data_IF_444279838241
#
_entry.id   IF_444279838241
#
_cell.length_a   1.000
_cell.length_b   1.000
_cell.length_c   1.000
_cell.angle_alpha   90.00
_cell.angle_beta   90.00
_cell.angle_gamma   90.00
#
_symmetry.space_group_name_H-M   'P 1'
#
loop_
_entity.id
_entity.type
_entity.pdbx_description
1 polymer ?
#
# COMPACT_ATOMS: atom_id res chain seq x y z
N UNK A 1 -0.06 -10.74 -0.96
CA UNK A 1 0.89 -10.07 -1.16
C UNK A 1 0.42 -10.37 -2.84
N UNK A 2 0.74 -9.12 -3.68
CA UNK A 2 0.76 -8.66 -4.91
C UNK A 2 1.97 -10.24 -5.54
N UNK A 3 2.02 -11.15 -5.99
CA UNK A 3 2.75 -12.44 -6.25
C UNK A 3 3.94 -11.59 -7.08
N UNK A 4 4.24 -10.44 -7.94
CA UNK A 4 5.05 -9.87 -8.68
C UNK A 4 5.99 -8.87 -7.53
N UNK A 5 5.04 -8.65 -6.60
CA UNK A 5 5.81 -7.23 -5.49
C UNK A 5 7.45 -7.24 -5.04
N UNK A 6 7.42 -8.27 -4.85
CA UNK A 6 8.95 -9.06 -3.64
C UNK A 6 10.01 -8.91 -5.19
N UNK A 7 10.15 -9.40 -6.42
CA UNK A 7 10.36 -9.77 -7.36
C UNK A 7 10.66 -8.12 -8.23
N UNK A 8 9.81 -7.73 -8.09
CA UNK A 8 9.98 -6.21 -8.56
C UNK A 8 11.18 -5.34 -7.61
N UNK A 9 10.56 -5.34 -6.11
CA UNK A 9 11.54 -5.02 -5.07
C UNK A 9 13.12 -5.36 -4.90
N UNK A 10 12.80 -6.26 -5.09
CA UNK A 10 14.50 -6.65 -5.04
C UNK A 10 15.32 -6.44 -6.47
N UNK A 11 14.72 -6.51 -7.69
CA UNK A 11 15.47 -6.20 -8.62
C UNK A 11 15.16 -4.91 -9.04
N UNK A 12 14.41 -4.04 -8.80
CA UNK A 12 14.43 -2.59 -9.03
C UNK A 12 14.57 -1.50 -8.29
N UNK A 13 14.11 -2.00 -6.97
CA UNK A 13 13.52 -1.32 -5.94
C UNK A 13 14.99 -0.43 -5.26
N UNK A 14 15.68 -1.90 -4.79
CA UNK A 14 17.22 -1.95 -4.20
C UNK A 14 17.62 -1.66 -4.65
N UNK A 15 17.65 -1.77 -5.98
CA UNK A 15 18.73 -0.75 -6.70
C UNK A 15 18.87 0.29 -7.25
N UNK A 16 17.65 1.23 -6.71
CA UNK A 16 17.03 2.61 -6.65
C UNK A 16 17.04 3.22 -7.89
N UNK A 17 16.61 1.69 -9.10
CA UNK A 17 16.05 1.81 -10.67
C UNK A 17 14.41 2.20 -10.39
N UNK A 18 13.98 2.25 -9.54
CA UNK A 18 12.48 1.84 -9.42
C UNK A 18 11.63 2.72 -7.84
N UNK A 19 11.11 3.30 -8.32
CA UNK A 19 10.35 4.11 -6.87
C UNK A 19 8.87 3.52 -6.64
N UNK A 20 8.65 2.60 -5.74
CA UNK A 20 7.78 1.78 -6.10
C UNK A 20 6.51 2.44 -4.66
N UNK A 21 5.29 3.06 -5.57
CA UNK A 21 4.49 3.82 -4.58
C UNK A 21 3.41 2.66 -4.66
N UNK A 22 3.16 2.69 -3.65
CA UNK A 22 1.90 2.16 -2.93
C UNK A 22 0.32 3.10 -2.32
N UNK A 23 -0.24 3.17 -3.54
CA UNK A 23 -1.38 3.68 -3.32
C UNK A 23 -3.19 3.35 -2.68
N UNK A 24 -3.89 3.97 -2.22
CA UNK A 24 -5.03 3.46 -2.17
C UNK A 24 -6.00 3.26 -2.74
N UNK A 25 -7.19 2.08 -2.43
CA UNK A 25 -8.47 1.88 -3.43
C UNK A 25 -9.58 1.99 -2.02
N UNK A 26 -10.07 2.61 -1.94
CA UNK A 26 -11.07 2.88 -0.99
C UNK A 26 -12.47 2.30 -1.28
N UNK A 27 -12.44 1.03 -1.34
CA UNK A 27 -13.49 0.74 -2.19
C UNK A 27 -14.27 -0.44 -0.66
N UNK A 28 -14.07 -0.51 -0.34
CA UNK A 28 -14.27 -1.87 1.21
C UNK A 28 -14.88 -1.01 2.22
N UNK A 29 -15.95 -0.06 2.25
CA UNK A 29 -16.15 1.22 3.16
C UNK A 29 -15.04 1.43 4.05
N UNK A 30 -15.26 2.22 5.01
CA UNK A 30 -13.95 2.73 5.91
C UNK A 30 -13.11 1.41 6.45
N UNK A 31 -12.98 0.19 6.02
CA UNK A 31 -12.55 -0.33 6.37
C UNK A 31 -10.85 -0.47 5.26
N UNK A 32 -10.97 -0.43 3.95
CA UNK A 32 -9.83 -0.01 3.45
C UNK A 32 -9.23 1.53 3.96
N UNK A 33 -9.79 2.60 4.26
CA UNK A 33 -9.49 3.93 4.76
C UNK A 33 -9.07 3.71 5.67
N UNK A 34 -9.26 2.78 6.65
CA UNK A 34 -8.80 2.49 8.14
C UNK A 34 -7.42 1.27 8.10
N UNK A 35 -7.10 0.73 6.92
CA UNK A 35 -6.24 -0.25 7.15
C UNK A 35 -4.81 0.74 6.27
N UNK A 36 -5.51 1.77 5.51
CA UNK A 36 -4.05 2.79 4.91
C UNK A 36 -3.87 3.66 5.86
N UNK A 37 -5.09 4.13 6.48
CA UNK A 37 -4.40 5.17 7.36
C UNK A 37 -3.31 4.67 8.63
N UNK A 38 -3.70 3.29 8.89
CA UNK A 38 -2.43 2.85 10.11
C UNK A 38 -1.30 2.44 9.25
N UNK A 39 -1.67 2.14 7.73
CA UNK A 39 0.08 2.22 7.15
C UNK A 39 1.05 3.54 7.52
N UNK A 40 -0.02 4.38 6.93
CA UNK A 40 0.75 5.56 7.25
C UNK A 40 1.22 6.18 8.43
N UNK A 41 0.56 5.82 9.77
CA UNK A 41 0.97 5.83 10.83
C UNK A 41 2.29 5.01 10.72
N UNK A 42 2.28 4.04 10.19
CA UNK A 42 3.76 3.16 10.87
C UNK A 42 4.68 3.43 9.89
N UNK A 43 3.90 4.54 8.48
CA UNK A 43 5.25 5.33 7.66
C UNK A 43 5.72 6.69 8.75
N UNK A 44 4.77 7.06 9.50
CA UNK A 44 5.19 7.80 10.21
C UNK A 44 6.80 7.73 10.96
N UNK A 45 6.50 6.26 11.61
CA UNK A 45 8.09 5.36 11.98
C UNK A 45 9.19 4.72 11.10
N UNK A 46 8.98 5.23 9.82
CA UNK A 46 9.76 4.90 8.89
C UNK A 46 9.15 3.50 7.95
N UNK A 47 8.37 2.73 8.85
CA UNK A 47 7.86 1.42 9.17
C UNK A 47 6.75 0.83 7.90
N UNK A 48 6.45 1.99 6.76
CA UNK A 48 5.32 1.74 6.02
C UNK A 48 5.50 0.36 5.42
N UNK A 49 5.91 -0.54 4.58
CA UNK A 49 6.34 -1.66 3.67
C UNK A 49 5.87 -2.70 4.79
N UNK A 50 6.59 -2.27 5.56
CA UNK A 50 6.56 -3.60 6.99
C UNK A 50 4.75 -3.98 7.91
N UNK A 51 4.38 -2.75 7.91
CA UNK A 51 3.26 -2.58 8.08
C UNK A 51 2.29 -2.78 6.93
N UNK A 52 2.25 -2.84 5.60
CA UNK A 52 2.01 -3.45 4.82
C UNK A 52 1.79 -4.51 4.81
N UNK A 53 2.48 -5.25 5.19
CA UNK A 53 3.10 -6.65 4.50
C UNK A 53 2.37 -7.40 5.80
N UNK A 54 2.22 -6.88 7.02
CA UNK A 54 0.62 -7.51 7.94
C UNK A 54 -0.09 -6.85 7.75
N UNK A 55 -0.75 -6.00 6.82
CA UNK A 55 -2.16 -5.69 6.86
C UNK A 55 -2.50 -6.98 5.57
N UNK A 56 -1.32 -7.44 4.55
CA UNK A 56 -1.36 -8.14 3.47
C UNK A 56 -1.50 -9.67 4.04
N UNK A 57 -1.21 -9.86 5.03
CA UNK A 57 -1.15 -11.27 5.92
C UNK A 57 -2.40 -11.37 7.00
N UNK A 58 -3.11 -10.02 6.86
CA UNK A 58 -4.33 -10.56 8.15
C UNK A 58 -5.57 -9.77 7.59
N UNK A 59 -5.77 -10.08 6.65
CA UNK A 59 -6.92 -9.29 5.74
C UNK A 59 -7.81 -9.93 6.29
N UNK A 60 -8.13 -11.23 6.32
CA UNK A 60 -9.66 -11.99 6.82
C UNK A 60 -9.84 -10.91 8.78
N UNK A 61 -9.22 -11.04 9.11
CA UNK A 61 -8.88 -9.99 10.41
C UNK A 61 -9.41 -8.54 10.73
N UNK A 62 -9.96 -8.32 9.51
CA UNK A 62 -10.69 -6.90 8.98
C UNK A 62 -12.24 -6.93 9.01
N UNK A 63 -12.40 -8.03 8.40
CA UNK A 63 -14.07 -8.62 8.42
C UNK A 63 -15.05 -7.93 9.34
N UNK A 64 -14.31 -8.49 10.46
CA UNK A 64 -15.41 -8.43 11.46
C UNK A 64 -14.84 -7.58 13.09
N UNK A 65 -15.74 -7.11 13.76
CA UNK A 65 -15.27 -6.66 15.41
C UNK A 65 -14.92 -5.44 14.67
N UNK A 66 -14.10 -4.15 15.77
CA UNK A 66 -13.54 -3.31 15.95
C UNK A 66 -11.90 -3.34 15.27
N UNK A 67 -12.48 -2.88 13.65
CA UNK A 67 -10.54 -2.70 13.25
C UNK A 67 -9.61 -2.11 13.57
N UNK A 68 -10.01 -0.75 14.45
CA UNK A 68 -9.14 0.17 14.86
C UNK A 68 -8.29 -0.81 16.36
N UNK A 69 -9.22 -1.65 16.81
CA UNK A 69 -8.69 -2.12 18.12
C UNK A 69 -7.85 -3.37 17.20
N UNK A 70 -7.96 -4.15 16.37
CA UNK A 70 -7.48 -5.29 15.66
C UNK A 70 -5.50 -4.18 14.95
N UNK A 71 -5.83 -3.22 14.35
CA UNK A 71 -4.80 -2.63 13.70
C UNK A 71 -3.80 -1.94 15.27
N UNK A 72 -4.43 -1.71 15.91
CA UNK A 72 -3.41 -1.40 17.26
C UNK A 72 -2.44 -2.21 17.97
N UNK A 73 -3.68 -3.75 17.50
CA UNK A 73 -2.93 -5.06 18.45
C UNK A 73 -1.87 -5.42 17.57
N UNK A 74 -1.94 -5.58 16.06
CA UNK A 74 -1.00 -5.62 15.03
C UNK A 74 0.09 -4.97 15.22
N UNK A 75 0.02 -3.80 15.46
CA UNK A 75 1.31 -2.27 15.61
C UNK A 75 1.85 -2.90 17.03
N UNK A 76 1.34 -2.97 17.63
CA UNK A 76 1.82 -3.30 19.36
C UNK A 76 2.64 -4.81 19.28
N UNK A 77 2.16 -6.19 18.50
CA UNK A 77 2.37 -7.21 18.28
C UNK A 77 4.46 -6.99 17.53
N UNK A 78 4.42 -6.36 16.37
CA UNK A 78 5.19 -5.87 15.60
C UNK A 78 6.26 -5.00 16.10
N UNK A 79 6.00 -4.56 17.17
CA UNK A 79 7.13 -3.67 17.91
C UNK A 79 6.91 -2.28 17.34
N UNK A 80 5.75 -1.24 17.45
CA UNK A 80 6.06 -0.30 16.88
C UNK A 80 5.87 0.99 17.87
N UNK A 81 5.99 1.71 17.83
CA UNK A 81 5.48 2.65 18.97
C UNK A 81 4.28 2.78 19.22
N UNK A 82 3.72 2.07 20.20
CA UNK A 82 2.08 2.04 20.20
C UNK A 82 1.47 3.19 20.93
N UNK A 83 2.36 4.36 21.59
CA UNK A 83 1.40 5.19 21.93
C UNK A 83 1.65 6.50 20.28
N UNK A 84 2.38 6.60 19.64
CA UNK A 84 2.85 7.27 18.54
C UNK A 84 1.53 7.00 17.72
N UNK A 85 1.53 5.60 17.53
CA UNK A 85 0.64 4.88 16.19
C UNK A 85 -0.53 5.09 16.76
N UNK A 86 -1.33 5.17 18.06
CA UNK A 86 -2.64 4.92 18.74
C UNK A 86 -3.23 6.28 18.43
N UNK A 87 -2.06 7.45 18.77
CA UNK A 87 -2.75 8.56 18.42
C UNK A 87 -3.00 9.00 16.87
N UNK A 88 -2.07 8.83 16.48
CA UNK A 88 -2.08 8.92 14.68
C UNK A 88 -2.84 8.65 14.44
N UNK A 89 -3.77 6.92 14.47
CA UNK A 89 -4.87 6.51 14.13
C UNK A 89 -6.11 6.99 14.89
N UNK A 90 -6.13 7.50 15.84
CA UNK A 90 -7.31 8.07 16.71
C UNK A 90 -7.64 9.25 16.48
N UNK A 91 -6.53 10.33 15.90
CA UNK A 91 -6.75 11.55 15.24
C UNK A 91 -7.26 11.25 13.60
N UNK A 92 -7.07 10.33 13.01
CA UNK A 92 -7.28 10.14 11.74
C UNK A 92 -6.45 11.03 10.37
N UNK A 93 -5.12 11.23 11.62
CA UNK A 93 -3.91 12.04 11.12
C UNK A 93 -3.82 12.19 9.46
N UNK A 94 -4.09 10.96 8.55
CA UNK A 94 -3.64 10.68 7.47
C UNK A 94 -5.15 10.79 6.37
N UNK A 95 -6.54 10.84 7.01
CA UNK A 95 -7.56 11.17 6.36
C UNK A 95 -7.77 11.94 4.64
N UNK A 96 -6.86 12.81 4.94
CA UNK A 96 -7.37 14.11 3.61
C UNK A 96 -6.71 13.21 2.77
N UNK A 97 -5.58 12.72 2.86
CA UNK A 97 -4.04 12.35 2.23
C UNK A 97 -4.85 11.20 1.42
N UNK A 98 -5.24 10.32 1.75
CA UNK A 98 -5.68 8.90 1.48
C UNK A 98 -6.75 9.46 0.63
N UNK A 99 -7.29 9.98 1.43
CA UNK A 99 -8.90 10.22 0.18
C UNK A 99 -8.80 10.85 -0.94
N UNK A 100 -7.34 12.13 -0.56
CA UNK A 100 -6.68 12.66 -1.79
C UNK A 100 -6.24 12.02 -2.99
N UNK A 101 -5.42 10.09 -2.24
CA UNK A 101 -4.75 9.57 -2.95
C UNK A 101 -6.15 8.96 -3.64
N UNK A 102 -7.03 8.33 -3.16
CA UNK A 102 -8.24 7.60 -4.08
C UNK A 102 -8.59 8.51 -4.56
N UNK A 103 -9.00 9.91 -4.67
CA UNK A 103 -9.76 10.47 -5.64
C UNK A 103 -8.68 10.81 -6.77
N UNK A 104 -7.10 10.88 -6.98
CA UNK A 104 -6.79 11.10 -7.59
C UNK A 104 -6.56 9.31 -8.97
N UNK A 105 -7.05 8.35 -8.44
CA UNK A 105 -6.77 7.05 -8.89
C UNK A 105 -8.21 6.89 -9.71
N UNK A 106 -9.16 7.57 -8.95
CA UNK A 106 -10.65 7.60 -9.64
C UNK A 106 -10.24 8.65 -10.86
N UNK A 107 -9.71 9.79 -11.01
CA UNK A 107 -9.48 10.51 -12.02
C UNK A 107 -9.13 9.99 -13.07
N UNK A 108 -8.07 9.06 -12.76
CA UNK A 108 -7.25 8.42 -13.67
C UNK A 108 -8.19 7.42 -14.29
N UNK A 109 -9.37 7.15 -14.44
CA UNK A 109 -10.34 6.29 -14.45
C UNK A 109 -9.70 4.98 -14.05
N UNK A 110 -8.77 4.49 -13.19
CA UNK A 110 -8.64 3.33 -12.64
C UNK A 110 -9.98 2.78 -11.20
N UNK A 111 -10.55 1.75 -11.49
CA UNK A 111 -11.87 1.74 -10.89
C UNK A 111 -11.23 -0.20 -10.18
N UNK A 112 -10.36 -0.98 -10.59
CA UNK A 112 -9.86 -2.10 -10.36
C UNK A 112 -8.92 -2.02 -9.79
N UNK A 113 -8.11 -2.69 -8.65
CA UNK A 113 -7.26 -3.75 -8.08
C UNK A 113 -6.87 -5.30 -8.06
N UNK A 114 -5.37 -5.37 -8.24
CA UNK A 114 -4.41 -4.21 -8.73
C UNK A 114 -4.77 -3.64 -9.74
N UNK A 115 -4.22 -2.42 -10.28
CA UNK A 115 -3.69 -1.31 -11.07
C UNK A 115 -1.99 -0.88 -11.10
N UNK A 116 -1.10 -1.40 -12.24
CA UNK A 116 -0.10 -0.78 -12.04
C UNK A 116 -0.20 0.20 -12.81
N UNK A 117 1.02 1.92 -12.38
CA UNK A 117 1.15 2.91 -13.29
C UNK A 117 2.47 2.58 -13.41
N UNK A 118 3.38 2.31 -14.75
CA UNK A 118 4.96 2.22 -15.03
C UNK A 118 4.64 3.43 -16.00
N UNK A 119 5.00 4.80 -15.52
CA UNK A 119 5.30 5.92 -16.31
C UNK A 119 4.46 6.11 -17.41
N UNK A 120 3.24 5.84 -17.18
CA UNK A 120 2.28 6.23 -18.10
C UNK A 120 1.19 5.10 -18.69
N UNK A 121 2.16 3.32 -18.86
CA UNK A 121 1.77 2.33 -19.26
C UNK A 121 0.89 1.71 -17.76
N UNK A 122 0.00 1.15 -18.22
CA UNK A 122 -1.04 0.19 -17.31
C UNK A 122 -0.81 -1.16 -17.42
N UNK A 123 -0.60 -2.01 -16.32
CA UNK A 123 -0.66 -3.47 -16.03
C UNK A 123 -1.52 -3.69 -15.66
N UNK A 124 -2.42 -4.12 -15.73
CA UNK A 124 -4.12 -4.60 -15.05
C UNK A 124 -4.19 -6.21 -14.18
N UNK A 125 -4.56 -6.40 -13.17
CA UNK A 125 -4.49 -7.03 -12.62
C UNK A 125 -3.06 -8.16 -11.89
N UNK A 126 -3.46 -9.64 -11.53
CA UNK A 126 -1.96 -9.81 -10.89
C UNK A 126 -1.62 -10.28 -11.98
N UNK A 127 -0.32 -10.15 -12.51
CA UNK A 127 0.23 -10.40 -13.42
C UNK A 127 1.39 -11.40 -12.92
N UNK A 128 2.27 -12.18 -13.71
CA UNK A 128 3.69 -12.92 -13.84
C UNK A 128 4.41 -11.56 -13.67
N UNK A 129 5.94 -11.76 -12.56
CA UNK A 129 6.81 -10.58 -12.60
C UNK A 129 7.22 -10.32 -14.29
N UNK A 130 7.25 -11.44 -15.37
CA UNK A 130 7.81 -11.12 -16.47
C UNK A 130 6.97 -9.97 -17.43
N UNK A 131 5.66 -9.91 -17.38
CA UNK A 131 5.18 -8.70 -17.18
C UNK A 131 5.33 -7.53 -17.35
N UNK A 132 5.64 -7.29 -15.49
CA UNK A 132 6.26 -6.15 -15.01
C UNK A 132 7.49 -6.10 -15.90
N UNK A 133 8.65 -6.97 -15.91
CA UNK A 133 9.70 -6.81 -16.59
C UNK A 133 9.95 -6.19 -18.05
N UNK A 134 8.96 -7.09 -18.86
CA UNK A 134 8.80 -6.20 -20.31
C UNK A 134 8.50 -4.77 -20.00
N UNK A 135 7.75 -4.50 -19.27
CA UNK A 135 7.41 -2.80 -19.70
C UNK A 135 8.36 -1.88 -18.57
N UNK A 136 9.03 -2.38 -17.40
CA UNK A 136 9.96 -1.77 -16.68
C UNK A 136 11.47 -1.25 -17.89
N UNK A 137 11.81 -2.37 -18.20
CA UNK A 137 13.25 -2.54 -18.57
C UNK A 137 13.27 -1.76 -19.93
N UNK A 138 12.47 -1.89 -20.49
CA UNK A 138 12.59 -0.18 -22.10
C UNK A 138 12.61 0.57 -21.55
N UNK A 139 11.73 0.93 -20.02
CA UNK A 139 11.88 2.22 -19.82
C UNK A 139 13.12 3.05 -18.65
N UNK A 140 13.50 1.93 -18.11
CA UNK A 140 15.10 2.28 -17.87
C UNK A 140 15.99 2.52 -18.41
N UNK A 141 15.76 1.95 -20.06
CA UNK A 141 17.12 2.28 -21.32
C UNK A 141 16.86 3.45 -21.66
N UNK A 142 16.03 4.32 -21.59
CA UNK A 142 15.69 5.74 -22.32
C UNK A 142 15.98 7.34 -21.46
N UNK A 143 16.85 6.41 -20.18
CA UNK A 143 17.06 7.40 -19.42
C UNK A 143 18.38 7.53 -19.42
#
# INVERSE_FOLDING_TARGET
MLGAEESIKETYVKTGQVLLIFAPVLNHNDRSLQTHQAAECAADQGRFWEFHNILFENQDSFWYGDIQATLKQLAANAGFDTAAFNVCLDEQRHLDMVQAQDQIRINAGIRGQPVFNINGDYIVGTQPFEVFQGVIDPKLATE
#
